data_IF_508273277812
#
_entry.id   IF_508273277812
#
_cell.length_a   1.000
_cell.length_b   1.000
_cell.length_c   1.000
_cell.angle_alpha   90.00
_cell.angle_beta   90.00
_cell.angle_gamma   90.00
#
_symmetry.space_group_name_H-M   'P 1'
#
loop_
_entity.id
_entity.type
_entity.pdbx_description
1 polymer ?
#
# COMPACT_ATOMS: atom_id res chain seq x y z
N UNK A 1 23.37 -11.55 10.77
CA UNK A 1 22.92 -10.34 10.43
C UNK A 1 23.38 -10.18 8.34
N UNK A 2 23.62 -10.99 8.17
CA UNK A 2 24.61 -11.28 6.77
C UNK A 2 24.28 -11.73 5.55
N UNK A 3 22.91 -13.09 5.56
CA UNK A 3 21.98 -13.62 4.81
C UNK A 3 20.93 -12.79 4.37
N UNK A 4 21.02 -11.61 3.68
CA UNK A 4 19.96 -10.82 3.03
C UNK A 4 19.30 -12.43 2.51
N UNK A 5 17.93 -12.47 2.31
CA UNK A 5 17.48 -13.83 1.56
C UNK A 5 16.60 -13.37 0.38
N UNK A 6 17.75 -13.57 -0.59
CA UNK A 6 17.63 -13.46 -1.56
C UNK A 6 16.25 -14.07 -2.55
N UNK A 7 15.58 -13.77 -3.03
CA UNK A 7 14.57 -14.62 -3.46
C UNK A 7 14.61 -15.84 -4.17
N UNK A 8 15.78 -16.30 -4.50
CA UNK A 8 16.64 -17.01 -5.70
C UNK A 8 17.83 -17.96 -4.82
N UNK A 9 17.75 -18.31 -4.12
CA UNK A 9 18.84 -19.01 -3.63
C UNK A 9 19.23 -20.35 -4.25
N UNK A 10 18.12 -20.95 -5.38
CA UNK A 10 17.95 -21.74 -6.74
C UNK A 10 18.74 -20.86 -7.92
N UNK A 11 18.00 -19.81 -7.93
CA UNK A 11 18.90 -18.97 -8.86
C UNK A 11 20.51 -18.28 -8.91
N UNK A 12 20.83 -18.05 -7.48
CA UNK A 12 22.12 -17.91 -7.46
C UNK A 12 23.12 -19.07 -7.45
N UNK A 13 22.60 -20.73 -7.21
CA UNK A 13 23.17 -21.81 -7.34
C UNK A 13 23.37 -22.20 -8.46
N UNK A 14 22.15 -21.78 -9.42
CA UNK A 14 22.55 -22.15 -10.82
C UNK A 14 23.56 -21.39 -11.54
N UNK A 15 23.48 -20.01 -11.09
CA UNK A 15 24.77 -19.03 -11.52
C UNK A 15 26.02 -19.65 -11.65
N UNK A 16 26.10 -19.73 -9.87
CA UNK A 16 27.43 -20.46 -9.89
C UNK A 16 27.95 -21.44 -9.80
N UNK A 17 26.73 -22.66 -10.20
CA UNK A 17 27.35 -23.78 -11.28
C UNK A 17 28.02 -23.84 -12.29
N UNK A 18 26.73 -23.02 -12.88
CA UNK A 18 27.04 -22.43 -14.16
C UNK A 18 28.55 -22.14 -14.36
N UNK A 19 28.81 -20.63 -13.67
CA UNK A 19 30.00 -20.25 -13.86
C UNK A 19 31.25 -21.23 -13.40
N UNK A 20 31.11 -21.71 -12.63
CA UNK A 20 32.05 -23.00 -11.83
C UNK A 20 32.20 -24.23 -13.01
N UNK A 21 31.24 -24.39 -14.10
CA UNK A 21 31.39 -25.58 -15.31
C UNK A 21 32.17 -24.39 -16.12
N UNK A 22 31.81 -23.13 -16.42
CA UNK A 22 32.15 -22.06 -17.90
C UNK A 22 34.20 -22.26 -17.20
N UNK A 23 34.45 -21.82 -15.78
CA UNK A 23 35.64 -22.08 -15.55
C UNK A 23 36.44 -23.49 -15.85
N UNK A 24 35.67 -24.10 -15.49
CA UNK A 24 36.66 -25.36 -15.72
C UNK A 24 36.94 -26.00 -17.41
N UNK A 25 35.57 -25.37 -18.04
CA UNK A 25 36.13 -25.68 -19.69
C UNK A 25 36.71 -24.76 -20.09
N UNK A 26 37.35 -23.41 -19.56
CA UNK A 26 37.94 -22.57 -20.39
C UNK A 26 39.33 -22.75 -19.68
N UNK A 27 39.79 -23.15 -18.74
CA UNK A 27 40.86 -23.96 -18.12
C UNK A 27 41.28 -25.19 -18.86
N UNK A 28 40.22 -26.21 -18.65
CA UNK A 28 40.65 -27.57 -19.53
C UNK A 28 40.78 -27.19 -21.24
N UNK A 29 40.70 -25.48 -21.96
CA UNK A 29 41.08 -25.37 -23.36
C UNK A 29 42.15 -24.37 -23.15
N UNK A 30 42.49 -24.22 -22.09
CA UNK A 30 43.83 -23.28 -22.16
C UNK A 30 44.98 -24.10 -21.59
N UNK A 31 44.94 -25.00 -20.88
CA UNK A 31 45.36 -26.08 -20.64
C UNK A 31 45.55 -27.71 -21.48
N UNK A 32 45.35 -27.11 -22.67
CA UNK A 32 45.77 -27.91 -23.61
C UNK A 32 46.81 -28.36 -23.95
N UNK A 33 47.21 -29.68 -24.12
CA UNK A 33 48.91 -29.87 -24.24
C UNK A 33 49.04 -29.75 -25.30
N UNK A 34 50.27 -29.43 -25.95
CA UNK A 34 50.78 -28.83 -27.14
C UNK A 34 51.00 -30.22 -28.00
N UNK A 35 51.19 -30.29 -29.39
CA UNK A 35 51.14 -31.19 -30.24
C UNK A 35 52.36 -31.79 -29.46
N UNK A 36 53.39 -31.53 -29.35
CA UNK A 36 54.63 -32.01 -28.70
C UNK A 36 54.42 -32.67 -27.69
N UNK A 37 53.74 -32.25 -26.73
CA UNK A 37 53.45 -33.44 -25.87
C UNK A 37 52.58 -34.43 -25.73
N UNK A 38 51.96 -33.93 -26.56
CA UNK A 38 50.84 -35.08 -26.95
C UNK A 38 51.33 -36.31 -27.43
N UNK A 39 52.55 -36.00 -28.36
CA UNK A 39 53.38 -37.06 -29.21
C UNK A 39 54.33 -37.51 -28.09
N UNK A 40 54.78 -36.95 -27.65
CA UNK A 40 55.02 -37.72 -26.40
C UNK A 40 54.70 -38.63 -25.39
N UNK A 41 53.23 -38.15 -24.67
CA UNK A 41 52.75 -38.71 -24.37
C UNK A 41 51.96 -40.19 -24.92
N UNK A 42 52.04 -40.31 -26.46
CA UNK A 42 51.44 -41.05 -27.16
C UNK A 42 52.92 -42.04 -27.42
N UNK A 43 54.40 -41.83 -27.81
CA UNK A 43 55.17 -42.63 -27.93
C UNK A 43 55.10 -43.47 -26.45
N UNK A 44 55.28 -42.36 -25.31
CA UNK A 44 55.41 -43.25 -23.99
C UNK A 44 54.61 -44.48 -23.55
N UNK A 45 53.76 -44.47 -24.43
CA UNK A 45 52.47 -45.47 -24.44
C UNK A 45 52.76 -46.89 -26.04
N UNK A 46 53.96 -47.28 -25.99
CA UNK A 46 54.86 -48.09 -26.33
C UNK A 46 55.02 -48.02 -28.11
N UNK A 47 54.95 -46.23 -28.69
CA UNK A 47 55.12 -45.87 -29.91
C UNK A 47 56.50 -45.94 -30.20
N UNK A 48 57.49 -45.73 -29.25
CA UNK A 48 58.65 -46.13 -28.75
C UNK A 48 60.13 -44.86 -29.81
N UNK A 49 59.10 -43.62 -28.99
CA UNK A 49 59.73 -41.86 -29.88
C UNK A 49 59.48 -41.83 -31.51
N UNK A 50 58.52 -42.75 -32.20
CA UNK A 50 58.03 -42.55 -33.55
C UNK A 50 57.27 -41.19 -33.95
N UNK A 51 55.99 -40.73 -33.39
CA UNK A 51 55.57 -39.99 -33.34
C UNK A 51 56.12 -38.81 -32.94
N UNK A 52 57.02 -38.43 -31.67
CA UNK A 52 57.76 -37.44 -31.52
C UNK A 52 58.75 -36.93 -33.19
N UNK A 53 59.18 -37.97 -33.16
CA UNK A 53 60.34 -37.73 -34.66
C UNK A 53 59.66 -37.63 -35.95
N UNK A 54 58.42 -38.24 -36.01
CA UNK A 54 58.02 -37.74 -36.99
C UNK A 54 57.38 -36.26 -36.97
N UNK A 55 56.99 -35.91 -35.89
CA UNK A 55 56.29 -34.58 -35.38
C UNK A 55 58.17 -33.36 -36.07
N UNK A 56 58.65 -34.10 -35.16
CA UNK A 56 60.31 -33.08 -35.54
C UNK A 56 60.92 -33.20 -36.64
N UNK A 57 60.52 -34.22 -37.87
CA UNK A 57 61.04 -34.13 -39.26
C UNK A 57 60.26 -33.40 -39.83
N UNK A 58 58.93 -33.37 -39.41
CA UNK A 58 57.92 -32.69 -39.93
C UNK A 58 58.07 -31.20 -40.06
N UNK A 59 58.70 -30.52 -39.14
CA UNK A 59 58.93 -29.41 -38.91
C UNK A 59 60.67 -28.57 -39.69
N UNK A 60 61.21 -29.61 -40.42
CA UNK A 60 61.90 -29.33 -40.99
C UNK A 60 61.96 -29.70 -42.61
N UNK A 61 62.24 -29.09 -43.20
CA UNK A 61 61.90 -28.37 -44.71
C UNK A 61 62.61 -29.21 -45.65
N UNK A 62 63.35 -30.55 -45.05
CA UNK A 62 64.15 -31.47 -45.91
C UNK A 62 63.51 -32.77 -46.32
N UNK A 63 62.55 -32.62 -47.63
CA UNK A 63 61.81 -33.67 -48.00
C UNK A 63 62.51 -35.15 -48.69
N UNK A 64 63.46 -35.68 -47.37
CA UNK A 64 63.93 -36.83 -47.86
C UNK A 64 63.51 -38.18 -47.98
N UNK A 65 63.14 -38.82 -48.70
CA UNK A 65 62.44 -40.25 -49.32
C UNK A 65 62.70 -40.89 -47.80
N UNK A 66 63.62 -41.60 -47.09
CA UNK A 66 63.92 -41.58 -45.48
C UNK A 66 62.70 -40.84 -44.90
N UNK A 67 62.57 -39.76 -44.73
CA UNK A 67 61.56 -39.13 -43.79
C UNK A 67 60.05 -39.24 -44.23
N UNK A 68 59.51 -39.37 -45.18
CA UNK A 68 58.77 -39.79 -45.67
C UNK A 68 58.01 -41.28 -45.15
N UNK A 69 59.29 -41.84 -45.61
CA UNK A 69 59.09 -43.50 -44.76
C UNK A 69 58.23 -43.51 -43.06
N UNK A 70 59.74 -42.80 -42.78
CA UNK A 70 59.52 -42.32 -41.41
C UNK A 70 57.90 -42.00 -40.86
N UNK A 71 57.31 -40.99 -41.58
CA UNK A 71 56.18 -40.11 -41.15
C UNK A 71 54.79 -41.46 -41.47
N UNK A 72 55.05 -42.72 -42.74
CA UNK A 72 54.19 -43.38 -42.98
C UNK A 72 54.19 -44.27 -41.55
N UNK A 73 55.17 -44.62 -41.08
CA UNK A 73 55.68 -45.56 -40.42
C UNK A 73 54.57 -45.66 -38.97
N UNK A 74 54.66 -44.09 -38.80
CA UNK A 74 54.37 -43.13 -37.48
C UNK A 74 53.05 -43.19 -37.65
N UNK A 75 52.32 -43.15 -38.90
CA UNK A 75 51.17 -43.41 -39.32
C UNK A 75 50.47 -44.00 -38.99
N UNK A 76 51.08 -45.41 -39.98
CA UNK A 76 50.63 -46.82 -39.16
C UNK A 76 50.47 -47.04 -38.16
N UNK A 77 51.35 -47.13 -37.29
CA UNK A 77 51.50 -47.73 -35.71
C UNK A 77 50.50 -46.47 -34.58
N UNK A 78 50.10 -45.14 -35.46
CA UNK A 78 49.25 -44.15 -34.01
C UNK A 78 47.92 -44.65 -34.68
N UNK A 79 47.51 -45.06 -36.09
CA UNK A 79 46.44 -45.88 -36.40
C UNK A 79 45.97 -46.73 -35.62
N UNK A 80 46.83 -47.92 -35.72
CA UNK A 80 46.70 -49.41 -34.74
C UNK A 80 46.50 -48.96 -33.46
N UNK A 81 46.83 -47.63 -32.81
CA UNK A 81 46.76 -47.75 -31.45
C UNK A 81 45.33 -47.18 -31.02
N UNK A 82 45.06 -48.30 -30.28
CA UNK A 82 43.52 -48.06 -29.24
C UNK A 82 43.45 -47.30 -28.13
N UNK A 83 42.86 -45.99 -28.72
CA UNK A 83 43.17 -44.81 -28.16
C UNK A 83 42.30 -44.64 -26.50
N UNK A 84 41.34 -45.30 -26.62
CA UNK A 84 40.13 -46.06 -25.49
C UNK A 84 40.71 -46.88 -24.47
N UNK A 85 41.50 -48.00 -25.17
CA UNK A 85 42.55 -48.36 -24.28
C UNK A 85 43.87 -47.77 -23.48
N UNK A 86 44.55 -46.94 -24.67
CA UNK A 86 45.58 -46.51 -24.16
C UNK A 86 45.57 -45.20 -23.49
N UNK A 87 44.31 -44.40 -23.49
CA UNK A 87 43.99 -42.94 -22.97
C UNK A 87 42.52 -43.49 -21.88
N UNK A 88 42.26 -44.41 -20.96
CA UNK A 88 41.43 -44.64 -20.54
C UNK A 88 40.50 -43.51 -19.47
N UNK A 89 39.16 -42.76 -19.58
CA UNK A 89 39.11 -41.29 -19.09
C UNK A 89 38.58 -42.49 -17.74
N UNK A 90 39.43 -42.26 -16.67
CA UNK A 90 38.95 -42.99 -15.61
C UNK A 90 38.69 -41.64 -14.15
N UNK A 91 37.93 -41.48 -14.10
CA UNK A 91 37.55 -40.48 -12.92
C UNK A 91 38.56 -41.64 -11.53
N UNK A 92 39.03 -40.78 -11.00
CA UNK A 92 39.81 -41.46 -9.60
C UNK A 92 38.46 -41.15 -8.66
N UNK A 93 38.84 -42.95 -8.25
CA UNK A 93 37.39 -42.74 -7.35
C UNK A 93 37.07 -42.01 -6.11
N UNK A 94 38.37 -41.27 -6.13
CA UNK A 94 38.44 -40.45 -4.43
C UNK A 94 37.63 -39.12 -4.92
N UNK A 95 37.70 -38.49 -6.13
CA UNK A 95 37.35 -37.47 -6.55
C UNK A 95 36.13 -37.55 -7.11
N UNK A 96 35.72 -38.87 -7.44
CA UNK A 96 34.14 -39.26 -7.83
C UNK A 96 33.23 -39.48 -6.77
N UNK A 97 33.97 -39.37 -5.65
CA UNK A 97 33.30 -39.16 -4.49
C UNK A 97 32.77 -38.12 -3.69
N UNK A 98 33.99 -37.16 -4.00
CA UNK A 98 33.46 -35.82 -3.86
C UNK A 98 32.77 -34.81 -4.36
N UNK A 99 32.71 -35.73 -6.05
CA UNK A 99 32.19 -34.95 -6.61
C UNK A 99 30.46 -35.17 -5.98
N UNK A 100 30.03 -36.57 -5.84
CA UNK A 100 29.23 -36.89 -5.37
C UNK A 100 28.45 -36.41 -4.17
N UNK A 101 29.47 -36.68 -2.95
CA UNK A 101 29.11 -35.65 -2.29
C UNK A 101 28.80 -34.44 -2.03
N UNK A 102 29.45 -33.76 -2.90
CA UNK A 102 29.24 -32.11 -3.11
C UNK A 102 28.13 -31.86 -4.22
N UNK A 103 27.44 -32.52 -5.17
CA UNK A 103 26.09 -32.96 -5.66
C UNK A 103 24.70 -33.01 -4.36
N UNK A 104 25.20 -34.16 -3.52
CA UNK A 104 24.32 -34.66 -2.39
C UNK A 104 24.11 -33.84 -1.54
N UNK A 105 25.42 -32.50 -1.41
CA UNK A 105 25.48 -31.53 -0.31
C UNK A 105 24.30 -30.18 -0.93
N UNK A 106 24.16 -30.03 -2.18
CA UNK A 106 23.31 -28.96 -3.42
C UNK A 106 22.41 -29.48 -3.36
N UNK A 107 22.00 -30.65 -3.17
CA UNK A 107 20.74 -31.59 -3.30
C UNK A 107 19.46 -31.04 -1.85
N UNK A 108 20.98 -31.38 -0.59
CA UNK A 108 20.11 -31.10 0.61
C UNK A 108 19.65 -29.97 0.93
N UNK A 109 20.85 -28.97 0.34
CA UNK A 109 20.44 -27.37 0.87
C UNK A 109 19.23 -26.68 -0.21
N UNK A 110 18.34 -27.45 -1.40
CA UNK A 110 17.94 -27.09 -1.65
C UNK A 110 16.39 -27.88 -1.68
N UNK A 111 16.32 -28.60 -0.93
CA UNK A 111 15.26 -29.23 -0.09
C UNK A 111 15.36 -28.91 1.21
N UNK A 112 15.90 -28.01 1.90
CA UNK A 112 15.52 -27.93 3.54
C UNK A 112 15.07 -25.94 2.98
N UNK A 113 13.52 -25.88 3.00
CA UNK A 113 12.46 -24.79 3.09
C UNK A 113 13.65 -23.90 3.90
N UNK A 114 13.93 -22.39 3.14
CA UNK A 114 14.47 -21.38 3.87
C UNK A 114 13.27 -21.12 5.01
N UNK A 115 13.69 -21.08 6.42
CA UNK A 115 12.52 -20.69 7.03
C UNK A 115 12.99 -19.07 7.32
N UNK A 116 13.46 -18.45 6.73
CA UNK A 116 12.93 -16.57 6.87
C UNK A 116 12.37 -16.43 5.35
N UNK A 117 11.56 -17.21 4.38
CA UNK A 117 11.21 -17.24 3.25
C UNK A 117 9.77 -16.21 3.44
N UNK A 118 8.77 -16.97 4.70
CA UNK A 118 7.59 -16.19 5.28
C UNK A 118 7.96 -14.85 6.26
N UNK A 119 9.36 -14.65 6.86
CA UNK A 119 9.25 -13.22 7.84
C UNK A 119 9.86 -12.08 6.12
N UNK A 120 10.44 -12.59 4.98
CA UNK A 120 10.95 -11.80 4.49
C UNK A 120 9.33 -11.34 3.26
N UNK A 121 8.79 -12.62 2.78
CA UNK A 121 7.87 -12.32 2.39
C UNK A 121 6.15 -11.18 3.03
N UNK A 122 6.19 -11.56 4.38
CA UNK A 122 5.43 -10.68 5.72
C UNK A 122 5.87 -9.18 5.87
N UNK A 123 7.37 -8.72 5.41
CA UNK A 123 7.53 -7.78 5.05
C UNK A 123 7.76 -7.04 3.90
N UNK A 124 7.74 -7.52 2.60
CA UNK A 124 7.26 -7.09 1.77
C UNK A 124 6.06 -7.06 1.66
N UNK A 125 4.98 -7.66 2.18
CA UNK A 125 3.57 -7.29 2.35
C UNK A 125 3.25 -6.36 2.99
N UNK A 126 3.73 -5.83 4.35
CA UNK A 126 3.75 -4.76 5.54
C UNK A 126 4.38 -3.37 4.19
N UNK A 127 5.26 -3.92 3.54
CA UNK A 127 5.88 -2.99 3.20
C UNK A 127 5.06 -1.91 1.77
N UNK A 128 4.23 -3.01 1.24
CA UNK A 128 3.54 -2.89 -0.22
C UNK A 128 1.96 -1.94 0.19
N UNK A 129 1.87 -2.58 1.83
CA UNK A 129 0.82 -2.04 2.22
C UNK A 129 0.76 -0.75 2.34
N UNK A 130 1.98 0.10 3.53
CA UNK A 130 1.93 0.85 4.02
C UNK A 130 2.32 1.76 2.46
N UNK A 131 2.64 1.43 1.09
CA UNK A 131 2.72 2.45 0.34
C UNK A 131 1.31 2.34 -0.42
N UNK A 132 0.36 1.46 -0.05
CA UNK A 132 -1.24 1.68 -0.71
C UNK A 132 -1.45 2.80 0.39
N UNK A 133 -1.46 3.06 1.60
CA UNK A 133 -1.72 3.56 2.57
C UNK A 133 -1.72 4.64 2.68
N UNK A 134 0.04 5.17 2.24
CA UNK A 134 0.38 6.29 2.19
C UNK A 134 -0.48 6.86 0.59
N UNK A 135 -0.93 6.41 -0.15
CA UNK A 135 -0.88 6.52 -1.35
C UNK A 135 -3.16 7.30 -0.78
N UNK A 136 -3.20 6.63 -0.27
CA UNK A 136 -4.96 6.83 0.19
C UNK A 136 -5.07 8.32 1.33
N UNK A 137 -3.82 8.23 2.31
CA UNK A 137 -3.74 9.21 3.06
C UNK A 137 -3.36 10.78 2.52
N UNK A 138 -2.65 10.61 1.09
CA UNK A 138 -2.32 11.58 0.14
C UNK A 138 -3.48 12.04 -0.46
N UNK A 139 -4.95 11.33 -0.52
CA UNK A 139 -5.83 11.54 -1.24
C UNK A 139 -6.97 12.41 -0.86
N UNK A 140 -6.73 11.86 0.76
CA UNK A 140 -7.79 12.23 1.60
C UNK A 140 -6.74 14.00 2.01
N UNK A 141 -5.59 13.62 2.36
CA UNK A 141 -4.95 15.38 2.21
C UNK A 141 -5.60 16.08 0.86
N UNK A 142 -4.94 15.55 -0.02
CA UNK A 142 -5.60 16.57 -1.50
C UNK A 142 -6.81 16.85 -1.84
N UNK A 143 -7.83 16.28 -0.70
CA UNK A 143 -9.36 16.37 -0.83
C UNK A 143 -9.54 17.54 0.47
N UNK A 144 -9.22 17.51 1.30
CA UNK A 144 -8.86 18.83 2.32
C UNK A 144 -8.27 20.02 2.01
N UNK A 145 -6.94 19.74 1.43
CA UNK A 145 -6.57 21.04 0.87
C UNK A 145 -7.70 21.25 -0.25
N UNK A 146 -8.15 20.87 -1.12
CA UNK A 146 -8.71 21.70 -2.18
C UNK A 146 -10.58 22.12 -1.52
N UNK A 147 -10.97 21.45 -0.57
CA UNK A 147 -11.40 22.02 0.21
C UNK A 147 -11.45 23.19 1.15
N UNK A 148 -10.35 23.22 1.56
CA UNK A 148 -9.73 24.79 2.53
C UNK A 148 -9.17 25.38 1.38
N UNK A 149 -9.10 25.26 0.21
CA UNK A 149 -8.99 26.55 -0.84
C UNK A 149 -10.26 27.34 -0.89
N UNK A 150 -11.26 26.35 -0.92
CA UNK A 150 -12.59 26.78 -1.12
C UNK A 150 -13.15 27.74 0.08
N UNK A 151 -13.07 27.37 1.33
CA UNK A 151 -13.82 27.73 2.75
C UNK A 151 -12.43 27.48 3.50
N UNK A 152 -11.73 28.58 3.33
CA UNK A 152 -10.62 28.65 4.60
C UNK A 152 -10.90 28.38 6.17
N UNK A 153 -10.40 27.16 6.96
CA UNK A 153 -10.85 27.19 8.15
C UNK A 153 -9.49 26.38 8.85
N UNK A 154 -9.32 27.34 10.05
CA UNK A 154 -7.90 26.94 11.04
C UNK A 154 -8.13 25.46 11.44
N UNK A 155 -9.06 24.93 11.51
CA UNK A 155 -9.20 23.85 11.84
C UNK A 155 -8.94 22.67 10.40
N UNK A 156 -9.22 23.15 9.51
CA UNK A 156 -9.14 22.17 8.62
C UNK A 156 -7.53 22.43 7.90
N UNK A 157 -6.61 23.32 8.35
CA UNK A 157 -5.62 23.66 7.85
C UNK A 157 -4.69 22.57 9.07
N UNK A 158 -5.20 22.85 10.68
CA UNK A 158 -4.80 21.78 11.50
C UNK A 158 -4.59 20.27 11.24
N UNK A 159 -5.63 19.77 10.57
CA UNK A 159 -5.70 18.66 9.51
C UNK A 159 -4.88 17.99 8.73
N UNK A 160 -4.63 19.22 7.73
CA UNK A 160 -4.00 19.12 6.93
C UNK A 160 -2.03 18.74 7.66
N UNK A 161 -2.11 19.82 8.22
CA UNK A 161 -0.70 19.68 8.65
C UNK A 161 -0.45 18.50 9.66
N UNK A 162 -1.29 18.00 9.80
CA UNK A 162 -1.45 16.58 10.96
C UNK A 162 -0.91 15.31 9.77
N UNK A 163 -1.67 15.47 8.91
CA UNK A 163 -1.93 14.37 7.62
C UNK A 163 0.25 14.45 6.75
N UNK A 164 0.39 15.69 6.83
CA UNK A 164 2.13 15.52 6.18
C UNK A 164 2.53 15.49 6.90
N UNK A 165 2.31 15.32 8.12
CA UNK A 165 3.06 14.74 9.14
C UNK A 165 3.39 13.58 9.03
N UNK A 166 2.04 12.44 9.76
CA UNK A 166 1.49 11.20 9.07
C UNK A 166 2.56 10.93 7.82
N UNK A 167 2.49 11.25 6.41
CA UNK A 167 2.96 11.04 5.39
C UNK A 167 4.19 11.19 5.42
N UNK A 168 4.67 12.02 6.38
CA UNK A 168 6.75 11.96 5.93
C UNK A 168 7.13 10.85 7.35
N UNK A 169 6.33 10.80 8.88
CA UNK A 169 6.58 9.48 9.51
C UNK A 169 6.49 8.19 8.79
N UNK A 170 5.27 8.47 7.98
CA UNK A 170 4.92 6.76 7.10
C UNK A 170 6.08 6.73 6.26
N UNK A 171 6.81 7.67 5.82
CA UNK A 171 7.79 7.53 4.48
C UNK A 171 9.39 6.70 5.12
N UNK A 172 9.29 7.38 6.66
CA UNK A 172 10.75 7.16 7.27
C UNK A 172 10.21 5.46 8.44
N UNK A 173 8.84 5.25 7.99
CA UNK A 173 8.57 3.69 9.11
C UNK A 173 9.14 2.94 8.05
N UNK A 174 9.89 1.83 8.81
CA UNK A 174 10.78 0.71 8.41
C UNK A 174 10.27 -0.30 9.07
N UNK A 175 9.52 -0.37 10.21
CA UNK A 175 8.77 -1.60 10.86
C UNK A 175 7.48 -1.10 10.65
N UNK A 176 6.50 -2.12 11.04
CA UNK A 176 4.88 -1.52 11.37
C UNK A 176 4.41 -1.36 12.53
N UNK A 177 5.34 -1.49 13.68
CA UNK A 177 5.20 -0.91 15.11
C UNK A 177 5.11 0.74 14.96
N UNK A 178 6.25 1.45 13.73
CA UNK A 178 6.36 2.92 13.75
C UNK A 178 5.05 3.59 12.96
N UNK A 179 4.68 2.73 11.71
CA UNK A 179 3.58 2.62 11.24
C UNK A 179 2.46 3.04 12.31
N UNK A 180 1.98 1.83 12.58
CA UNK A 180 0.92 2.23 13.36
C UNK A 180 0.89 3.04 14.74
N UNK A 181 1.99 3.25 15.07
CA UNK A 181 2.16 4.28 16.12
C UNK A 181 1.86 5.91 15.63
N UNK A 182 2.46 5.82 14.52
CA UNK A 182 1.73 7.24 14.07
C UNK A 182 0.78 7.73 13.40
N UNK A 183 0.14 6.00 12.86
CA UNK A 183 -1.28 6.27 12.90
C UNK A 183 -2.46 6.71 14.04
N UNK A 184 -1.91 6.05 14.76
CA UNK A 184 -2.83 6.63 16.28
C UNK A 184 -2.33 7.50 16.86
N UNK A 185 -1.22 7.83 16.83
CA UNK A 185 -1.35 9.42 17.15
C UNK A 185 -1.58 10.80 16.52
N UNK A 186 -1.70 10.30 15.06
CA UNK A 186 -2.54 11.43 14.43
C UNK A 186 -4.08 11.32 14.34
N UNK A 187 -4.67 9.93 14.27
CA UNK A 187 -6.05 9.65 14.57
C UNK A 187 -6.36 9.92 15.71
N UNK A 188 -5.43 10.43 16.83
CA UNK A 188 -5.95 10.79 18.29
C UNK A 188 -6.01 12.71 18.23
N UNK A 189 -5.14 13.16 17.11
CA UNK A 189 -5.13 14.57 16.92
C UNK A 189 -6.49 15.07 16.24
N UNK A 190 -6.34 14.22 15.21
CA UNK A 190 -7.57 14.23 14.45
C UNK A 190 -9.03 14.25 15.16
N UNK A 191 -9.03 13.38 16.20
CA UNK A 191 -10.57 12.88 17.39
C UNK A 191 -10.31 14.46 17.83
N UNK A 192 -9.33 15.23 18.25
CA UNK A 192 -9.50 15.99 19.19
C UNK A 192 -9.88 17.07 19.06
N UNK A 193 -9.39 17.11 16.84
CA UNK A 193 -9.92 18.24 16.28
C UNK A 193 -11.62 18.72 16.21
N UNK A 194 -11.77 17.49 16.18
CA UNK A 194 -13.72 17.20 15.91
C UNK A 194 -14.18 16.83 17.14
N UNK A 195 -14.12 16.98 18.24
CA UNK A 195 -14.63 16.21 19.27
C UNK A 195 -15.42 17.70 20.31
N UNK A 196 -15.01 18.72 19.76
CA UNK A 196 -15.53 20.17 20.09
C UNK A 196 -17.07 20.08 19.76
N UNK A 197 -18.25 19.97 20.00
CA UNK A 197 -19.92 20.12 19.82
C UNK A 197 -20.35 19.60 18.85
N UNK A 198 -19.29 18.88 18.51
CA UNK A 198 -20.12 18.36 16.99
C UNK A 198 -21.48 17.74 17.10
N UNK A 199 -22.20 16.71 17.73
CA UNK A 199 -22.99 16.17 18.12
C UNK A 199 -24.26 17.06 18.24
N UNK A 200 -24.24 18.02 19.19
CA UNK A 200 -25.08 19.02 19.60
C UNK A 200 -25.44 20.09 18.18
N UNK A 201 -24.38 20.44 17.16
CA UNK A 201 -24.57 21.36 16.48
C UNK A 201 -25.21 20.86 14.79
N UNK A 202 -24.89 19.31 14.84
CA UNK A 202 -25.53 18.56 13.77
C UNK A 202 -27.33 18.52 13.81
N UNK A 203 -27.14 18.04 15.31
CA UNK A 203 -28.10 18.01 15.88
C UNK A 203 -29.48 19.16 15.68
N UNK A 204 -29.13 20.47 16.02
CA UNK A 204 -29.46 21.42 15.97
C UNK A 204 -30.05 21.90 14.78
N UNK A 205 -28.72 21.96 13.69
CA UNK A 205 -29.35 22.34 12.51
C UNK A 205 -30.12 21.66 12.05
N UNK A 206 -30.48 20.06 12.18
CA UNK A 206 -31.58 19.09 11.57
C UNK A 206 -32.38 19.13 12.13
N UNK A 207 -32.60 19.86 13.55
CA UNK A 207 -33.93 20.20 14.34
C UNK A 207 -34.50 21.65 13.62
N UNK A 208 -33.90 22.32 13.33
CA UNK A 208 -34.39 23.55 13.25
C UNK A 208 -34.75 23.50 11.20
N UNK A 209 -34.14 22.52 10.48
CA UNK A 209 -33.93 22.39 9.30
C UNK A 209 -35.55 21.67 9.19
N UNK A 210 -35.72 20.74 10.07
CA UNK A 210 -36.92 19.79 9.98
C UNK A 210 -38.14 20.88 10.47
N UNK A 211 -38.38 21.98 11.11
CA UNK A 211 -38.85 22.96 11.94
C UNK A 211 -39.94 23.89 10.76
N UNK A 212 -38.81 24.20 10.03
CA UNK A 212 -38.20 25.43 8.57
C UNK A 212 -39.51 24.69 7.80
N UNK A 213 -39.12 23.39 7.58
CA UNK A 213 -39.81 22.35 6.44
C UNK A 213 -41.39 22.20 6.25
N UNK A 214 -42.05 22.45 7.80
CA UNK A 214 -43.22 22.08 7.90
C UNK A 214 -43.77 23.09 7.27
N UNK A 215 -43.47 24.52 7.35
CA UNK A 215 -44.03 25.46 6.70
C UNK A 215 -43.41 25.78 5.25
N UNK A 216 -44.41 26.00 4.21
CA UNK A 216 -43.96 26.30 2.74
C UNK A 216 -42.79 27.30 3.09
N UNK A 217 -43.16 28.65 3.83
CA UNK A 217 -42.23 30.09 3.63
C UNK A 217 -41.01 29.38 4.08
N UNK A 218 -41.02 28.63 5.02
CA UNK A 218 -39.48 28.17 5.45
C UNK A 218 -38.95 27.44 5.00
N UNK A 219 -39.69 26.20 3.98
CA UNK A 219 -39.00 25.57 2.77
C UNK A 219 -37.86 25.25 2.32
N UNK A 220 -37.19 26.37 1.60
CA UNK A 220 -36.26 27.17 1.32
C UNK A 220 -34.95 27.17 1.95
N UNK A 221 -35.21 27.73 3.41
CA UNK A 221 -34.51 27.86 4.14
C UNK A 221 -34.02 26.59 4.53
N UNK A 222 -34.88 25.57 5.17
CA UNK A 222 -34.81 24.17 5.74
C UNK A 222 -34.11 23.16 4.85
N UNK A 223 -34.29 23.31 3.28
CA UNK A 223 -33.58 22.72 2.50
C UNK A 223 -32.35 23.32 2.24
N UNK A 224 -31.93 24.23 2.25
CA UNK A 224 -30.55 24.81 2.37
C UNK A 224 -29.80 24.49 3.92
N UNK A 225 -30.19 24.57 4.97
CA UNK A 225 -30.21 24.16 6.36
C UNK A 225 -29.26 22.08 6.36
N UNK A 226 -30.69 21.75 5.66
CA UNK A 226 -30.25 20.06 5.06
C UNK A 226 -29.32 19.60 4.35
N UNK A 227 -28.81 20.56 3.42
CA UNK A 227 -27.62 20.51 2.57
C UNK A 227 -26.57 20.79 3.08
N UNK A 228 -26.63 21.66 4.04
CA UNK A 228 -24.88 21.97 4.96
C UNK A 228 -24.24 23.18 4.06
N UNK A 229 -24.16 23.56 3.17
CA UNK A 229 -24.18 24.67 2.59
C UNK A 229 -23.99 26.21 3.27
N UNK A 230 -23.05 26.07 3.66
CA UNK A 230 -22.85 27.81 4.75
C UNK A 230 -23.22 28.58 4.44
N UNK A 231 -22.91 28.92 2.63
CA UNK A 231 -23.03 30.38 2.21
C UNK A 231 -24.26 30.41 1.59
N UNK A 232 -25.04 29.36 1.17
CA UNK A 232 -26.43 29.24 0.91
C UNK A 232 -27.23 29.12 1.95
N UNK A 233 -27.02 28.81 3.18
CA UNK A 233 -27.75 28.87 4.45
C UNK A 233 -27.83 30.65 4.94
N UNK A 234 -26.71 31.00 5.13
CA UNK A 234 -27.10 32.47 5.19
C UNK A 234 -27.69 33.40 3.96
N UNK A 235 -27.04 33.02 2.34
CA UNK A 235 -27.96 33.68 1.49
C UNK A 235 -29.59 33.68 1.79
N UNK A 236 -30.18 32.25 1.88
CA UNK A 236 -31.46 31.80 2.05
C UNK A 236 -32.36 33.09 3.08
N UNK A 237 -31.44 33.03 4.35
CA UNK A 237 -31.66 33.39 5.55
C UNK A 237 -31.64 35.34 5.03
N UNK A 238 -30.96 36.02 4.45
CA UNK A 238 -30.56 36.77 3.83
C UNK A 238 -32.33 37.21 2.92
N UNK A 239 -32.44 36.22 1.71
CA UNK A 239 -33.26 36.71 1.07
C UNK A 239 -34.69 36.35 1.78
N UNK A 240 -34.75 35.72 2.75
CA UNK A 240 -36.11 36.10 4.13
C UNK A 240 -36.00 37.11 4.73
N UNK A 241 -35.20 37.61 5.07
CA UNK A 241 -34.56 38.82 5.79
C UNK A 241 -35.29 40.19 4.97
N UNK A 242 -35.00 40.27 3.66
CA UNK A 242 -35.46 40.57 2.98
C UNK A 242 -36.93 41.13 2.10
N UNK A 243 -37.60 39.49 2.18
CA UNK A 243 -38.49 39.18 1.95
C UNK A 243 -39.84 39.91 3.38
N UNK A 244 -39.29 39.33 4.42
CA UNK A 244 -40.18 39.97 6.00
C UNK A 244 -41.37 41.42 5.60
N UNK A 245 -41.03 42.28 5.16
CA UNK A 245 -41.70 43.71 5.21
C UNK A 245 -42.86 43.19 4.48
N UNK A 246 -42.89 42.14 3.17
CA UNK A 246 -43.95 42.05 2.15
C UNK A 246 -44.97 40.56 2.71
N UNK A 247 -44.10 39.94 3.40
CA UNK A 247 -44.76 38.53 4.61
C UNK A 247 -46.21 39.18 4.98
N UNK A 248 -47.43 38.30 5.02
CA UNK A 248 -48.51 38.36 5.35
C UNK A 248 -48.42 38.36 6.90
N UNK A 249 -49.18 39.00 8.14
CA UNK A 249 -49.24 38.61 9.03
C UNK A 249 -49.50 37.04 9.99
N UNK A 250 -50.45 36.00 8.93
CA UNK A 250 -50.43 34.36 8.78
C UNK A 250 -48.93 34.43 8.66
N UNK A 251 -48.37 34.58 7.69
CA UNK A 251 -46.86 34.19 7.09
C UNK A 251 -45.92 34.24 8.12
N UNK A 252 -46.12 35.65 8.82
CA UNK A 252 -44.64 35.58 9.82
C UNK A 252 -45.37 34.91 11.09
N UNK A 253 -46.14 34.69 11.67
CA UNK A 253 -46.84 34.23 12.15
C UNK A 253 -46.22 32.89 12.45
N UNK A 254 -46.65 31.81 11.33
CA UNK A 254 -46.42 30.58 10.89
C UNK A 254 -44.39 30.33 11.03
N UNK A 255 -44.05 31.57 10.52
CA UNK A 255 -42.45 31.88 10.01
C UNK A 255 -41.71 31.43 11.79
N UNK A 256 -42.73 32.21 13.11
CA UNK A 256 -42.17 32.22 14.03
C UNK A 256 -42.48 31.52 15.02
N UNK A 257 -43.62 30.77 14.68
CA UNK A 257 -43.77 29.56 15.44
C UNK A 257 -42.85 28.25 14.81
N UNK A 258 -42.62 28.10 13.70
CA UNK A 258 -41.35 27.12 13.54
C UNK A 258 -40.07 27.71 14.02
N UNK A 259 -39.75 28.88 13.79
CA UNK A 259 -38.50 29.08 14.55
C UNK A 259 -38.76 28.91 16.47
N UNK A 260 -39.65 29.32 17.05
CA UNK A 260 -39.61 28.76 18.51
C UNK A 260 -39.99 27.17 18.46
N UNK A 261 -40.17 26.66 17.74
CA UNK A 261 -40.24 24.98 17.56
C UNK A 261 -38.77 24.65 17.76
N UNK A 262 -38.21 25.24 16.63
CA UNK A 262 -36.57 24.49 16.58
C UNK A 262 -35.81 25.32 17.94
N UNK A 263 -36.58 26.70 18.46
CA UNK A 263 -35.97 26.74 19.55
C UNK A 263 -35.97 25.63 21.05
N UNK A 264 -37.30 25.09 20.95
CA UNK A 264 -37.08 24.17 22.21
C UNK A 264 -36.78 22.91 21.98
N UNK A 265 -36.09 22.62 20.77
CA UNK A 265 -35.21 21.49 20.17
C UNK A 265 -33.71 21.58 20.21
N UNK A 266 -33.90 22.89 20.02
CA UNK A 266 -31.59 23.26 19.99
C UNK A 266 -31.09 23.21 21.70
N UNK A 267 -30.31 22.43 21.41
CA UNK A 267 -29.19 22.21 22.76
C UNK A 267 -28.27 23.47 22.77
N UNK A 268 -27.93 24.26 21.95
CA UNK A 268 -27.11 25.40 21.66
C UNK A 268 -27.38 26.43 22.25
N UNK A 269 -26.88 27.47 23.41
CA UNK A 269 -28.10 28.19 24.11
C UNK A 269 -28.57 29.60 23.11
N UNK A 270 -27.07 29.89 23.08
CA UNK A 270 -26.87 31.21 22.14
C UNK A 270 -27.78 30.83 21.03
N UNK A 271 -28.17 30.00 20.09
CA UNK A 271 -28.81 29.75 19.08
C UNK A 271 -30.45 29.01 19.23
N UNK A 272 -30.83 28.57 20.35
CA UNK A 272 -31.61 29.41 21.45
C UNK A 272 -32.47 30.78 21.72
N UNK A 273 -31.61 31.15 22.10
CA UNK A 273 -32.20 32.40 22.35
C UNK A 273 -31.92 33.57 21.37
N UNK A 274 -30.99 32.70 19.88
CA UNK A 274 -31.29 33.96 18.87
C UNK A 274 -32.53 33.45 17.56
N UNK A 275 -32.93 32.12 17.92
CA UNK A 275 -34.38 31.99 17.13
C UNK A 275 -35.66 32.03 17.99
N UNK A 276 -35.61 32.36 19.22
CA UNK A 276 -36.57 33.24 19.91
C UNK A 276 -36.51 34.84 19.89
N UNK A 277 -35.32 35.23 19.72
CA UNK A 277 -35.38 36.89 19.63
C UNK A 277 -35.86 37.12 17.54
N UNK A 278 -35.30 35.83 16.96
CA UNK A 278 -36.22 36.38 15.83
C UNK A 278 -37.71 36.33 15.83
N UNK A 279 -38.12 34.93 16.48
CA UNK A 279 -40.06 34.55 16.68
C UNK A 279 -40.47 36.09 17.31
N UNK A 280 -40.25 36.78 18.14
CA UNK A 280 -40.09 37.71 18.98
C UNK A 280 -40.51 38.77 17.62
N UNK A 281 -39.88 39.04 17.08
CA UNK A 281 -39.22 40.00 16.22
C UNK A 281 -40.32 39.98 14.98
N UNK A 282 -40.80 38.48 14.82
CA UNK A 282 -41.66 38.55 13.94
C UNK A 282 -42.98 38.61 14.03
N UNK A 283 -43.53 38.59 15.30
CA UNK A 283 -44.44 38.73 16.41
C UNK A 283 -45.30 39.92 16.40
N UNK A 284 -43.84 41.24 16.91
CA UNK A 284 -44.10 42.17 16.97
C UNK A 284 -44.29 43.20 15.98
N UNK A 285 -44.35 42.59 14.62
CA UNK A 285 -44.74 43.67 13.81
C UNK A 285 -44.00 44.35 12.93
N UNK A 286 -42.63 44.32 13.67
CA UNK A 286 -41.76 45.30 12.86
C UNK A 286 -40.38 44.44 12.10
N UNK A 287 -41.15 44.79 10.96
CA UNK A 287 -39.89 44.21 9.54
C UNK A 287 -38.78 44.14 9.43
N UNK A 288 -38.31 45.74 10.19
CA UNK A 288 -37.54 45.75 9.92
C UNK A 288 -36.35 45.32 11.41
N UNK A 289 -36.71 45.43 12.44
CA UNK A 289 -36.17 44.35 13.64
C UNK A 289 -35.99 42.78 12.83
N UNK A 290 -37.58 42.07 12.15
CA UNK A 290 -37.38 40.79 12.21
C UNK A 290 -36.27 40.28 11.24
N UNK A 291 -36.43 41.43 10.34
CA UNK A 291 -34.81 41.16 9.11
C UNK A 291 -33.52 40.98 9.72
N UNK A 292 -33.41 41.99 10.29
CA UNK A 292 -32.02 42.00 11.12
C UNK A 292 -31.76 40.82 12.02
N UNK A 293 -32.87 40.15 12.58
CA UNK A 293 -32.58 39.14 13.30
C UNK A 293 -32.50 38.15 12.44
N UNK A 294 -33.63 37.66 11.53
CA UNK A 294 -33.44 36.75 10.66
C UNK A 294 -31.62 36.97 9.49
N UNK A 295 -31.35 37.94 9.14
CA UNK A 295 -29.71 37.60 8.71
C UNK A 295 -28.99 37.87 9.34
N UNK A 296 -28.94 37.79 10.99
CA UNK A 296 -27.93 37.96 12.18
C UNK A 296 -27.58 36.29 12.12
N UNK A 297 -28.88 35.79 12.53
CA UNK A 297 -29.26 34.30 12.68
C UNK A 297 -28.66 33.45 11.61
N UNK A 298 -28.97 33.93 10.17
CA UNK A 298 -28.69 33.30 8.89
C UNK A 298 -26.89 33.39 9.05
N UNK A 299 -26.38 34.37 9.31
CA UNK A 299 -24.88 34.24 9.78
C UNK A 299 -24.61 33.34 10.61
N UNK A 300 -24.91 33.25 12.05
CA UNK A 300 -24.60 32.06 13.09
C UNK A 300 -24.79 30.52 12.45
N UNK A 301 -25.82 30.46 11.75
CA UNK A 301 -26.13 29.09 11.05
C UNK A 301 -25.25 28.71 9.87
N UNK A 302 -24.74 29.79 9.29
CA UNK A 302 -23.87 29.58 8.55
C UNK A 302 -22.55 29.06 8.79
N UNK A 303 -21.83 29.70 10.15
CA UNK A 303 -20.75 29.51 10.55
C UNK A 303 -20.96 27.72 11.15
N UNK A 304 -22.12 27.70 11.42
CA UNK A 304 -22.50 26.52 12.47
C UNK A 304 -22.48 25.47 11.15
N UNK A 305 -23.21 25.78 10.03
CA UNK A 305 -22.73 24.85 8.69
C UNK A 305 -21.44 24.88 8.45
N UNK A 306 -20.68 25.57 8.62
CA UNK A 306 -19.61 25.55 7.77
C UNK A 306 -18.37 24.54 9.09
N UNK A 307 -18.61 24.95 10.94
CA UNK A 307 -18.48 23.80 11.30
C UNK A 307 -18.96 22.34 11.15
N UNK A 308 -19.70 21.70 11.06
CA UNK A 308 -20.14 20.92 10.63
C UNK A 308 -19.61 20.49 9.40
N UNK A 309 -19.78 21.16 8.26
CA UNK A 309 -18.58 20.43 7.13
C UNK A 309 -17.18 20.38 7.50
N UNK A 310 -16.55 20.87 8.28
CA UNK A 310 -15.33 20.68 8.86
C UNK A 310 -14.70 19.47 9.52
N UNK A 311 -15.43 19.55 10.43
CA UNK A 311 -16.22 17.96 10.99
C UNK A 311 -15.99 17.31 10.45
N UNK A 312 -17.28 17.12 9.65
CA UNK A 312 -17.16 16.03 8.92
C UNK A 312 -16.37 15.46 7.80
N UNK A 313 -15.60 16.43 7.31
CA UNK A 313 -14.39 15.95 6.82
C UNK A 313 -13.09 15.56 7.68
N UNK A 314 -13.09 16.36 8.59
CA UNK A 314 -11.78 15.42 9.62
C UNK A 314 -12.24 14.13 9.86
N UNK A 315 -13.58 13.79 9.87
CA UNK A 315 -14.16 12.58 10.79
C UNK A 315 -14.09 11.64 9.30
N UNK A 316 -13.78 11.52 8.30
CA UNK A 316 -13.83 11.17 7.10
C UNK A 316 -12.10 11.09 7.14
N UNK A 317 -11.38 12.12 7.40
CA UNK A 317 -10.20 11.77 7.66
C UNK A 317 -9.60 10.52 8.45
N UNK A 318 -10.35 10.71 9.61
CA UNK A 318 -10.25 9.92 10.87
C UNK A 318 -10.58 8.45 10.02
N UNK A 319 -11.72 7.81 9.64
CA UNK A 319 -12.18 6.91 9.36
C UNK A 319 -11.01 6.13 7.85
N UNK A 320 -10.75 7.23 7.16
CA UNK A 320 -9.67 6.61 6.55
C UNK A 320 -8.51 5.99 7.19
N UNK A 321 -7.77 6.75 7.97
CA UNK A 321 -6.47 6.35 9.01
C UNK A 321 -6.65 4.98 9.73
N UNK A 322 -8.42 4.74 10.29
CA UNK A 322 -8.53 3.66 11.19
C UNK A 322 -8.63 2.56 9.45
N UNK A 323 -9.24 2.63 8.71
CA UNK A 323 -9.11 1.67 7.81
C UNK A 323 -7.68 1.12 7.48
N UNK A 324 -6.27 2.45 7.17
CA UNK A 324 -5.33 2.12 7.31
C UNK A 324 -4.84 1.64 7.87
N UNK A 325 -4.97 1.67 9.23
CA UNK A 325 -4.48 0.71 10.18
C UNK A 325 -4.52 -0.69 10.51
N UNK A 326 -5.89 -0.79 10.21
CA UNK A 326 -6.58 -1.72 10.31
C UNK A 326 -6.09 -3.03 8.70
N UNK A 327 -5.66 -2.54 7.69
CA UNK A 327 -5.22 -2.95 6.69
C UNK A 327 -4.07 -3.24 6.81
N UNK A 328 -2.74 -2.44 7.36
CA UNK A 328 -1.36 -3.19 7.96
C UNK A 328 -1.42 -3.81 9.09
N UNK A 329 -2.46 -3.91 9.71
CA UNK A 329 -2.58 -4.87 11.03
C UNK A 329 -3.25 -5.71 10.36
N UNK A 330 -3.99 -6.25 9.37
CA UNK A 330 -3.95 -7.78 8.69
C UNK A 330 -2.95 -8.21 7.50
N UNK A 331 -2.33 -7.07 6.70
CA UNK A 331 -1.15 -7.79 6.09
C UNK A 331 0.20 -8.39 7.73
N UNK A 332 -0.03 -7.95 8.19
CA UNK A 332 1.17 -8.61 9.49
C UNK A 332 0.28 -10.07 9.46
N UNK A 333 -0.83 -10.05 9.77
CA UNK A 333 -1.28 -11.08 10.19
C UNK A 333 -1.38 -12.85 9.22
N UNK A 334 -2.05 -12.10 8.28
CA UNK A 334 -1.94 -12.87 6.91
C UNK A 334 -0.67 -13.67 6.74
N UNK A 335 0.62 -13.08 6.93
CA UNK A 335 1.87 -14.03 6.89
C UNK A 335 2.19 -14.95 7.88
N UNK A 336 1.26 -15.45 8.57
CA UNK A 336 1.67 -16.12 9.69
C UNK A 336 0.64 -17.99 9.63
N UNK A 337 -0.16 -17.66 8.09
CA UNK A 337 -1.40 -18.72 8.24
C UNK A 337 -1.08 -19.23 6.37
N UNK A 338 -0.26 -19.65 6.53
CA UNK A 338 0.15 -20.60 5.55
C UNK A 338 -0.19 -22.17 5.87
N UNK A 339 -0.55 -22.24 7.09
CA UNK A 339 -1.38 -23.57 7.63
C UNK A 339 -1.53 -24.25 8.88
N UNK A 340 -3.06 -23.11 8.43
CA UNK A 340 -4.06 -23.24 9.26
C UNK A 340 -5.78 -23.67 8.58
N UNK A 341 -5.94 -24.59 8.57
CA UNK A 341 -6.78 -25.36 7.89
C UNK A 341 -8.07 -24.92 8.12
N UNK A 342 -9.16 -23.85 7.61
CA UNK A 342 -10.86 -23.67 7.51
C UNK A 342 -11.06 -24.29 8.77
N UNK A 343 -11.17 -23.40 9.85
CA UNK A 343 -11.65 -23.67 11.38
C UNK A 343 -12.68 -22.43 11.04
N UNK A 344 -14.03 -22.85 10.24
CA UNK A 344 -15.75 -22.36 10.46
C UNK A 344 -15.69 -21.26 11.92
N UNK A 345 -14.84 -20.33 12.19
CA UNK A 345 -15.14 -19.09 12.71
C UNK A 345 -16.51 -18.09 12.20
N UNK A 346 -17.64 -19.01 12.80
CA UNK A 346 -18.53 -18.46 12.41
C UNK A 346 -18.94 -17.17 13.35
N UNK A 347 -19.06 -15.88 12.60
CA UNK A 347 -19.49 -14.64 13.74
C UNK A 347 -20.28 -14.56 14.07
N UNK A 348 -20.87 -14.54 15.65
CA UNK A 348 -21.56 -14.53 16.42
C UNK A 348 -21.66 -13.42 16.57
N UNK A 349 -22.55 -12.70 15.75
CA UNK A 349 -23.27 -11.07 16.33
C UNK A 349 -24.02 -11.23 16.90
N UNK A 350 -24.65 -10.92 18.22
CA UNK A 350 -25.84 -10.76 18.59
C UNK A 350 -26.68 -9.36 18.08
N UNK A 351 -27.05 -9.85 17.29
CA UNK A 351 -28.47 -8.76 16.62
C UNK A 351 -29.15 -9.78 15.38
N UNK A 352 -28.84 -10.12 14.91
CA UNK A 352 -30.06 -10.98 13.97
C UNK A 352 -31.45 -11.15 14.34
N UNK A 353 -32.34 -10.52 14.92
CA UNK A 353 -33.61 -10.88 14.83
C UNK A 353 -34.21 -10.84 13.71
N UNK A 354 -34.45 -12.19 12.89
CA UNK A 354 -34.87 -12.10 11.84
C UNK A 354 -36.53 -12.56 12.33
N UNK A 355 -37.59 -11.90 11.79
CA UNK A 355 -39.02 -12.61 12.51
C UNK A 355 -39.47 -14.02 11.38
N UNK A 356 -39.65 -15.17 12.09
CA UNK A 356 -40.09 -16.10 11.52
C UNK A 356 -41.85 -15.47 10.68
N UNK A 357 -40.96 -16.16 9.20
CA UNK A 357 -42.57 -16.38 8.53
C UNK A 357 -43.45 -18.19 8.87
N UNK A 358 -44.51 -17.85 9.60
CA UNK A 358 -45.50 -18.78 9.58
C UNK A 358 -45.83 -18.93 8.22
N UNK A 359 -46.05 -20.34 7.59
CA UNK A 359 -46.74 -20.28 6.26
C UNK A 359 -47.53 -21.60 6.98
N UNK A 360 -48.43 -21.46 7.12
CA UNK A 360 -49.87 -22.58 6.68
C UNK A 360 -50.14 -23.11 5.11
#
# INVERSE_FOLDING_TARGET
AFLRPWADVLTCCLILTGAILLLAAALAVISRPGLWEAACQVDAKGLKERVSTALELSCRSSGTELQTRQREDALRHLQALDIEAGFPLRLPRREGKVLLTLALLLVLVNIIPNPQRGEVERQMAIRREIAQQQKQVEKVKNDLVKKNEKAPSVRREEGIKALEDLQRKLHEAKKQEQAMKSLASTEEQLKKLVLDGQEDVNSDLQGLSRALKQEEIGREMGDKLAAGDSREIKKSFDRMAEKVSALSTDDRQKLAASLNQAATSANDGDLKSQLNQAARSLNSGSAQAAGSKLSALGTTLGRMGEQSAVNADLARAQMALQSARTGIATAASSGTGANMASSGASCQHPGCNTPGSNGT
#
